data_IF_920437583011
#
_entry.id   IF_920437583011
#
_cell.length_a   1.000
_cell.length_b   1.000
_cell.length_c   1.000
_cell.angle_alpha   90.00
_cell.angle_beta   90.00
_cell.angle_gamma   90.00
#
_symmetry.space_group_name_H-M   'P 1'
#
loop_
_entity.id
_entity.type
_entity.pdbx_description
1 polymer ?
#
# COMPACT_ATOMS: atom_id res chain seq x y z
N UNK A 1 -37.34 28.97 -38.55
CA UNK A 1 -37.03 27.88 -38.19
C UNK A 1 -34.91 27.79 -38.89
N UNK A 2 -35.35 28.55 -39.84
CA UNK A 2 -33.95 28.32 -40.51
C UNK A 2 -32.63 29.05 -40.00
N UNK A 3 -32.87 30.46 -39.51
CA UNK A 3 -31.90 30.84 -38.88
C UNK A 3 -31.26 30.46 -37.53
N UNK A 4 -32.27 29.81 -36.66
CA UNK A 4 -31.70 28.92 -35.46
C UNK A 4 -30.96 27.60 -35.77
N UNK A 5 -30.65 27.06 -36.87
CA UNK A 5 -29.94 26.37 -37.88
C UNK A 5 -28.74 26.35 -38.58
N UNK A 6 -28.80 27.39 -39.05
CA UNK A 6 -27.65 28.13 -39.33
C UNK A 6 -26.43 28.52 -37.91
N UNK A 7 -26.76 29.31 -37.09
CA UNK A 7 -26.19 29.87 -36.19
C UNK A 7 -25.61 28.74 -34.98
N UNK A 8 -26.37 27.76 -35.41
CA UNK A 8 -26.09 26.15 -34.20
C UNK A 8 -24.71 25.97 -35.67
N UNK A 9 -25.07 25.72 -36.57
CA UNK A 9 -24.26 24.93 -37.57
C UNK A 9 -22.73 25.95 -37.55
N UNK A 10 -23.06 27.17 -37.16
CA UNK A 10 -21.28 27.80 -37.20
C UNK A 10 -21.08 28.23 -35.93
N UNK A 11 -21.57 27.68 -34.81
CA UNK A 11 -20.97 27.58 -33.85
C UNK A 11 -20.33 26.18 -33.94
N UNK A 12 -21.00 25.43 -34.61
CA UNK A 12 -20.16 23.63 -34.37
C UNK A 12 -18.50 23.81 -34.99
N UNK A 13 -19.06 24.77 -36.17
CA UNK A 13 -18.04 24.65 -37.01
C UNK A 13 -16.71 25.93 -36.46
N UNK A 14 -17.07 26.79 -35.13
CA UNK A 14 -15.75 27.79 -34.89
C UNK A 14 -15.80 26.74 -33.54
N UNK A 15 -16.25 26.13 -32.87
CA UNK A 15 -15.61 24.93 -31.73
C UNK A 15 -14.62 23.68 -32.85
N UNK A 16 -14.96 23.33 -33.78
CA UNK A 16 -13.76 22.30 -34.88
C UNK A 16 -13.17 23.03 -34.70
N UNK A 17 -12.85 24.42 -35.23
CA UNK A 17 -11.59 25.23 -35.31
C UNK A 17 -11.05 25.31 -34.00
N UNK A 18 -11.56 26.05 -33.25
CA UNK A 18 -10.91 26.56 -31.87
C UNK A 18 -10.00 24.66 -31.23
N UNK A 19 -10.68 23.78 -31.43
CA UNK A 19 -10.26 22.15 -30.96
C UNK A 19 -9.34 22.19 -32.23
N UNK A 20 -9.07 22.39 -33.67
CA UNK A 20 -7.92 21.75 -34.69
C UNK A 20 -6.75 22.81 -34.19
N UNK A 21 -7.18 23.85 -33.76
CA UNK A 21 -6.09 25.03 -33.48
C UNK A 21 -5.48 24.82 -32.30
N UNK A 22 -5.84 24.44 -31.11
CA UNK A 22 -5.59 23.62 -29.74
C UNK A 22 -5.00 22.19 -30.38
N UNK A 23 -5.46 21.62 -30.88
CA UNK A 23 -4.67 20.21 -31.00
C UNK A 23 -3.50 20.44 -31.89
N UNK A 24 -3.04 21.70 -33.00
CA UNK A 24 -1.92 22.28 -33.92
C UNK A 24 -1.14 22.66 -32.94
N UNK A 25 -1.21 23.35 -32.21
CA UNK A 25 -0.60 24.04 -30.97
C UNK A 25 -0.34 23.37 -29.89
N UNK A 26 -0.78 22.14 -29.93
CA UNK A 26 -0.15 21.21 -28.53
C UNK A 26 0.95 20.48 -29.34
N UNK A 27 0.68 19.53 -30.92
CA UNK A 27 1.39 19.10 -32.13
C UNK A 27 3.04 19.91 -32.20
N UNK A 28 2.79 21.26 -32.05
CA UNK A 28 3.78 22.53 -32.50
C UNK A 28 4.68 22.37 -31.33
N UNK A 29 4.18 22.37 -30.13
CA UNK A 29 4.81 22.23 -28.63
C UNK A 29 5.36 20.80 -28.42
N UNK A 30 5.01 19.62 -28.80
CA UNK A 30 5.62 18.54 -28.67
C UNK A 30 6.58 18.31 -29.58
N UNK A 31 6.39 18.53 -30.91
CA UNK A 31 7.70 18.49 -32.41
C UNK A 31 8.84 19.44 -31.56
N UNK A 32 8.62 20.78 -30.84
CA UNK A 32 9.64 21.66 -30.57
C UNK A 32 10.54 20.76 -29.11
N UNK A 33 9.66 20.30 -28.06
CA UNK A 33 10.11 19.72 -27.16
C UNK A 33 11.16 18.54 -27.70
N UNK A 34 10.36 17.64 -28.30
CA UNK A 34 11.73 16.71 -29.29
C UNK A 34 12.47 16.63 -29.99
N UNK A 35 12.47 17.89 -30.51
CA UNK A 35 13.75 18.77 -31.15
C UNK A 35 14.69 19.44 -30.13
N UNK A 36 14.20 20.24 -29.05
CA UNK A 36 15.40 20.41 -28.48
C UNK A 36 15.95 19.55 -27.35
N UNK A 37 14.92 18.62 -27.32
CA UNK A 37 15.39 17.43 -26.35
C UNK A 37 16.54 16.53 -26.69
N UNK A 38 16.34 16.38 -28.33
CA UNK A 38 17.64 15.37 -29.16
C UNK A 38 18.46 16.18 -29.36
N UNK A 39 18.38 17.60 -29.21
CA UNK A 39 19.82 18.34 -29.28
C UNK A 39 20.15 18.39 -28.18
N UNK A 40 19.70 18.34 -27.20
CA UNK A 40 20.11 18.70 -26.07
C UNK A 40 20.68 17.31 -25.37
N UNK A 41 20.41 16.45 -25.60
CA UNK A 41 21.04 15.16 -25.14
C UNK A 41 22.51 14.86 -26.39
N UNK A 42 22.48 15.46 -27.65
CA UNK A 42 24.00 15.34 -28.13
C UNK A 42 24.75 16.36 -27.62
N UNK A 43 24.38 17.70 -28.20
CA UNK A 43 24.99 18.80 -26.89
C UNK A 43 25.84 18.13 -25.44
N UNK A 44 24.99 17.28 -24.55
CA UNK A 44 24.99 16.72 -23.31
C UNK A 44 26.26 15.70 -23.47
N UNK A 45 26.08 14.88 -24.48
CA UNK A 45 26.93 13.85 -24.94
C UNK A 45 28.33 14.19 -25.02
N UNK A 46 28.41 15.01 -25.45
CA UNK A 46 29.46 15.98 -26.48
C UNK A 46 30.48 16.27 -25.05
N UNK A 47 29.55 17.36 -24.23
CA UNK A 47 29.78 17.62 -23.19
C UNK A 47 30.52 17.01 -21.95
N UNK A 48 29.85 15.77 -21.74
CA UNK A 48 30.42 14.47 -21.11
C UNK A 48 31.92 14.15 -21.69
N UNK A 49 31.61 13.70 -22.70
CA UNK A 49 32.97 13.22 -23.07
C UNK A 49 34.46 13.80 -23.21
N UNK A 50 34.21 15.55 -23.12
CA UNK A 50 35.11 16.35 -23.74
C UNK A 50 35.77 16.33 -21.34
N UNK A 51 34.17 16.55 -20.78
CA UNK A 51 34.40 16.31 -19.23
C UNK A 51 35.18 15.18 -18.65
N UNK A 52 34.43 14.33 -19.61
CA UNK A 52 35.63 12.84 -18.50
C UNK A 52 36.69 12.90 -19.03
N UNK A 53 36.82 13.49 -19.87
CA UNK A 53 38.84 13.54 -20.58
C UNK A 53 39.36 14.34 -19.27
N UNK A 54 39.16 15.79 -18.90
CA UNK A 54 38.97 16.40 -18.22
C UNK A 54 38.97 15.58 -16.83
N UNK A 55 38.29 15.30 -16.42
CA UNK A 55 37.96 14.64 -14.97
C UNK A 55 39.01 14.01 -14.65
N UNK A 56 38.87 12.69 -15.85
CA UNK A 56 39.69 11.88 -15.92
C UNK A 56 41.73 12.23 -15.47
N UNK A 57 41.56 13.45 -16.23
CA UNK A 57 43.13 14.09 -16.45
C UNK A 57 43.30 14.53 -14.91
N UNK A 58 42.12 15.67 -14.41
CA UNK A 58 42.11 15.88 -12.99
C UNK A 58 42.35 14.91 -11.84
N UNK A 59 41.36 13.89 -11.93
CA UNK A 59 41.46 12.59 -11.11
C UNK A 59 42.72 12.08 -10.70
N UNK A 60 43.64 11.84 -11.88
CA UNK A 60 45.06 11.40 -11.89
C UNK A 60 45.54 12.14 -11.48
N UNK A 61 45.56 13.35 -11.27
CA UNK A 61 46.73 14.60 -10.92
C UNK A 61 46.26 14.72 -9.45
N UNK A 62 45.18 14.65 -8.90
CA UNK A 62 44.86 14.37 -7.81
C UNK A 62 44.89 13.22 -6.47
N UNK A 63 44.82 12.28 -7.59
CA UNK A 63 45.39 10.72 -6.63
C UNK A 63 46.77 10.83 -6.65
N UNK A 64 47.78 11.25 -7.51
CA UNK A 64 49.09 11.23 -7.20
C UNK A 64 49.18 12.24 -5.78
N UNK A 65 48.47 13.82 -5.28
CA UNK A 65 48.70 14.41 -4.59
C UNK A 65 48.15 14.15 -3.22
N UNK A 66 47.12 13.30 -3.20
CA UNK A 66 46.41 11.98 -2.15
C UNK A 66 47.37 10.90 -1.86
N UNK A 67 48.52 10.56 -2.89
CA UNK A 67 48.47 9.06 -2.41
C UNK A 67 50.51 10.02 -1.69
N UNK A 68 50.51 11.22 -1.51
CA UNK A 68 51.50 11.29 -0.92
C UNK A 68 51.12 12.43 1.17
N UNK A 69 49.65 12.25 1.11
CA UNK A 69 48.82 12.24 2.25
C UNK A 69 49.61 11.10 3.18
N UNK A 70 50.28 10.92 3.98
CA UNK A 70 50.79 9.95 5.28
C UNK A 70 49.15 9.40 5.78
N UNK A 71 49.32 8.52 5.42
CA UNK A 71 48.01 7.50 6.08
C UNK A 71 47.59 8.02 7.88
N UNK A 72 46.25 8.45 7.72
CA UNK A 72 45.95 8.80 9.36
C UNK A 72 46.02 8.02 9.84
N UNK A 73 47.44 7.84 11.16
CA UNK A 73 47.73 6.65 12.31
C UNK A 73 46.29 6.94 13.04
N UNK A 74 45.23 6.34 13.19
CA UNK A 74 44.56 6.70 13.97
C UNK A 74 45.09 5.91 15.58
N UNK A 75 44.96 7.04 16.15
CA UNK A 75 45.82 6.60 17.83
C UNK A 75 44.94 5.17 18.29
N UNK A 76 45.72 4.14 18.59
CA UNK A 76 45.45 3.02 19.03
C UNK A 76 44.95 3.12 20.52
N UNK A 77 43.64 4.03 21.10
CA UNK A 77 43.25 3.73 22.20
C UNK A 77 42.80 2.34 22.65
N UNK A 78 43.59 1.84 23.61
CA UNK A 78 43.09 0.29 24.05
C UNK A 78 41.91 0.57 24.56
N UNK A 79 41.05 -0.15 23.97
CA UNK A 79 39.92 -0.92 24.05
C UNK A 79 40.18 -2.27 24.46
N UNK A 80 39.91 -2.26 26.04
CA UNK A 80 39.92 -3.84 26.77
C UNK A 80 38.66 -4.62 25.96
N UNK A 81 39.24 -5.70 25.76
CA UNK A 81 38.23 -7.06 25.75
C UNK A 81 36.88 -6.65 24.90
N UNK A 82 37.19 -6.77 23.20
CA UNK A 82 35.77 -7.22 22.56
C UNK A 82 35.90 -8.38 22.22
N UNK A 83 34.53 -8.68 22.88
CA UNK A 83 34.48 -10.24 22.74
C UNK A 83 34.62 -10.67 21.30
N UNK A 84 35.34 -11.70 21.54
CA UNK A 84 35.63 -12.63 19.66
C UNK A 84 34.67 -13.43 18.68
N UNK A 85 33.14 -12.65 18.89
CA UNK A 85 32.19 -13.16 18.41
C UNK A 85 32.16 -12.58 16.41
N UNK A 86 32.82 -13.76 15.50
CA UNK A 86 32.68 -13.09 14.35
C UNK A 86 31.64 -12.12 13.76
N UNK A 87 30.68 -12.32 14.67
CA UNK A 87 29.40 -11.59 13.95
C UNK A 87 29.05 -10.27 14.55
N UNK A 88 29.82 -9.93 15.97
CA UNK A 88 29.88 -8.49 15.63
C UNK A 88 30.40 -8.05 14.73
N UNK A 89 29.79 -6.31 14.98
CA UNK A 89 29.88 -5.19 14.09
C UNK A 89 31.04 -4.52 15.17
N UNK A 90 32.31 -4.28 14.26
CA UNK A 90 33.44 -3.39 14.62
C UNK A 90 32.58 -1.76 14.48
N UNK A 91 32.14 -1.43 15.66
CA UNK A 91 31.74 -0.24 15.78
C UNK A 91 32.64 1.07 15.77
N UNK A 92 33.71 0.48 16.31
CA UNK A 92 34.49 1.61 15.91
C UNK A 92 35.43 2.19 14.66
N UNK A 93 35.88 1.25 14.12
CA UNK A 93 35.73 1.27 12.01
C UNK A 93 34.12 1.88 11.74
N UNK A 94 32.97 1.48 12.02
CA UNK A 94 32.23 2.14 11.49
C UNK A 94 31.81 3.50 12.14
N UNK A 95 32.30 3.84 13.20
CA UNK A 95 32.09 5.25 13.12
C UNK A 95 33.52 6.09 12.73
N UNK A 96 34.31 5.72 12.62
CA UNK A 96 35.76 6.05 11.76
C UNK A 96 35.32 6.84 10.45
N UNK A 97 34.77 5.53 9.93
CA UNK A 97 34.32 5.58 8.60
C UNK A 97 32.93 6.55 8.57
N UNK A 98 32.07 6.26 9.18
CA UNK A 98 30.76 7.48 9.33
C UNK A 98 31.46 8.79 9.36
N UNK A 99 32.08 9.32 10.59
CA UNK A 99 32.85 10.72 10.76
C UNK A 99 33.64 10.90 9.24
N UNK A 100 34.37 10.18 8.77
CA UNK A 100 35.25 10.59 7.05
C UNK A 100 34.17 10.94 6.43
N UNK A 101 32.61 10.10 6.24
CA UNK A 101 32.17 10.47 5.22
C UNK A 101 31.33 11.37 5.61
N UNK A 102 31.35 12.08 6.78
CA UNK A 102 30.24 13.38 7.01
C UNK A 102 31.13 14.02 6.87
N UNK A 103 32.56 14.40 6.88
CA UNK A 103 33.26 15.43 6.58
C UNK A 103 33.94 15.20 5.13
N UNK A 104 33.65 14.65 4.20
CA UNK A 104 33.36 14.44 2.91
C UNK A 104 32.19 15.33 2.55
N UNK A 105 30.63 14.84 3.03
CA UNK A 105 29.42 15.37 2.73
C UNK A 105 29.22 16.87 2.60
N UNK A 106 29.87 17.15 4.52
CA UNK A 106 29.94 18.57 4.35
C UNK A 106 30.68 19.72 3.67
N UNK A 107 32.06 18.96 3.52
CA UNK A 107 32.79 20.18 2.38
C UNK A 107 32.43 20.07 0.82
N UNK A 108 31.84 18.92 0.59
CA UNK A 108 31.52 18.59 -1.18
C UNK A 108 30.19 18.71 -1.62
N UNK A 109 29.14 18.63 -0.42
CA UNK A 109 27.66 18.41 -1.12
C UNK A 109 27.06 19.90 -1.19
N UNK A 110 26.46 20.49 -2.32
CA UNK A 110 26.10 21.34 -3.02
C UNK A 110 25.19 22.02 -2.41
N UNK A 111 23.91 21.59 -2.05
CA UNK A 111 23.18 21.84 -0.83
C UNK A 111 22.73 21.30 0.38
N UNK A 112 22.14 22.10 1.25
CA UNK A 112 22.32 22.05 2.63
C UNK A 112 21.46 20.86 3.09
N UNK A 113 22.33 20.05 4.14
CA UNK A 113 21.82 18.68 4.73
C UNK A 113 21.13 18.94 5.77
N UNK A 114 20.17 17.46 5.79
CA UNK A 114 19.29 17.65 7.33
C UNK A 114 20.10 16.47 7.33
N UNK A 115 20.37 17.02 9.27
CA UNK A 115 21.63 16.31 9.84
C UNK A 115 20.51 15.15 10.61
N UNK A 116 19.17 15.04 10.69
CA UNK A 116 17.87 13.75 11.11
C UNK A 116 17.63 13.12 9.62
N UNK A 117 17.81 12.97 8.46
CA UNK A 117 17.31 12.19 7.23
C UNK A 117 18.50 11.47 7.26
N UNK A 118 20.16 12.12 7.57
CA UNK A 118 21.27 11.32 7.02
C UNK A 118 21.29 10.31 8.11
N UNK A 119 20.82 10.41 9.44
CA UNK A 119 20.75 9.50 10.86
C UNK A 119 19.88 8.42 10.66
N UNK A 120 19.05 8.66 10.19
CA UNK A 120 17.61 7.72 9.59
C UNK A 120 18.38 6.91 8.66
N UNK A 121 18.61 8.11 7.79
CA UNK A 121 18.88 6.83 6.41
C UNK A 121 20.23 5.80 6.58
N UNK A 122 21.34 6.09 8.23
CA UNK A 122 22.30 5.31 8.02
C UNK A 122 21.22 3.89 8.99
N UNK A 123 20.35 3.93 9.61
CA UNK A 123 19.29 3.09 10.71
C UNK A 123 18.94 2.24 9.45
N UNK A 124 18.15 2.63 8.32
CA UNK A 124 17.48 2.65 7.27
C UNK A 124 18.67 1.13 6.17
N UNK A 125 19.79 2.04 6.44
CA UNK A 125 20.69 1.21 5.76
C UNK A 125 21.07 -0.10 6.60
N UNK A 126 21.15 -0.32 8.29
CA UNK A 126 21.73 -1.45 8.40
C UNK A 126 20.39 -1.87 8.02
N UNK A 127 19.22 -1.97 8.55
CA UNK A 127 18.37 -3.29 8.16
C UNK A 127 18.36 -3.41 6.53
N UNK A 128 18.56 -2.84 5.43
CA UNK A 128 18.70 -2.95 3.95
C UNK A 128 19.69 -4.11 4.05
N UNK A 129 21.49 -3.67 4.54
CA UNK A 129 22.19 -4.64 4.82
C UNK A 129 21.92 -5.93 5.07
N UNK A 130 20.31 -6.52 5.88
CA UNK A 130 20.24 -7.70 5.64
C UNK A 130 19.69 -8.54 4.44
N UNK A 131 19.48 -7.75 3.59
CA UNK A 131 19.27 -8.57 2.41
C UNK A 131 17.35 -9.00 2.29
N UNK A 132 16.44 -8.68 3.40
CA UNK A 132 15.42 -8.70 3.23
C UNK A 132 14.24 -7.67 3.59
N UNK A 133 13.55 -7.51 1.96
CA UNK A 133 12.80 -6.73 1.85
C UNK A 133 11.92 -5.94 2.94
N UNK A 134 11.44 -7.43 4.00
CA UNK A 134 10.43 -7.02 4.65
C UNK A 134 10.84 -6.68 5.84
N UNK A 135 11.95 -6.33 6.32
CA UNK A 135 13.03 -5.94 7.37
C UNK A 135 13.07 -4.58 7.09
N UNK A 136 12.70 -3.60 7.67
CA UNK A 136 12.40 -2.00 7.67
C UNK A 136 12.67 -1.37 9.33
N UNK A 137 13.40 -0.29 9.16
CA UNK A 137 13.64 0.53 10.29
C UNK A 137 12.44 1.33 9.96
N UNK A 138 11.80 1.72 10.94
CA UNK A 138 10.66 3.01 11.20
C UNK A 138 11.16 4.38 11.82
N UNK A 139 11.38 5.46 11.33
CA UNK A 139 11.31 6.53 12.22
C UNK A 139 10.21 7.08 13.14
N UNK A 140 9.94 7.51 13.85
CA UNK A 140 8.94 7.84 14.63
C UNK A 140 7.66 8.28 13.95
N UNK A 141 7.74 9.20 13.22
CA UNK A 141 6.41 9.77 11.83
C UNK A 141 5.93 8.37 11.15
N UNK A 142 6.94 7.88 10.69
CA UNK A 142 6.73 6.27 9.87
C UNK A 142 5.64 5.58 10.43
N UNK A 143 6.63 5.14 11.98
CA UNK A 143 5.70 4.47 13.14
C UNK A 143 4.65 4.80 12.94
N UNK A 144 4.19 5.71 13.27
CA UNK A 144 2.57 6.07 13.39
C UNK A 144 1.87 6.33 12.57
N UNK A 145 2.38 6.55 11.56
CA UNK A 145 1.31 6.30 9.91
C UNK A 145 1.12 4.59 9.68
N UNK A 146 2.05 3.98 10.03
CA UNK A 146 1.98 2.49 10.40
C UNK A 146 0.82 1.92 11.14
N UNK A 147 0.73 2.48 12.04
CA UNK A 147 -0.23 2.14 13.09
C UNK A 147 -1.12 2.41 13.07
N UNK A 148 -1.44 3.69 12.55
CA UNK A 148 -2.94 4.50 12.08
C UNK A 148 -2.93 3.29 10.56
N UNK A 149 -2.32 3.29 9.82
CA UNK A 149 -2.64 2.25 8.90
C UNK A 149 -3.52 1.12 9.13
N UNK A 150 -2.36 -0.09 9.75
CA UNK A 150 -2.96 -1.00 10.37
C UNK A 150 -4.36 -1.37 11.18
N UNK A 151 -4.36 -0.03 12.29
CA UNK A 151 -5.81 0.14 12.96
C UNK A 151 -6.76 -0.18 12.45
N UNK A 152 -7.13 0.62 10.45
CA UNK A 152 -8.16 0.83 9.38
C UNK A 152 -9.09 1.92 10.43
N UNK A 153 -8.01 2.65 11.24
CA UNK A 153 -8.85 4.23 11.90
C UNK A 153 -8.03 4.96 11.78
N UNK A 154 -8.78 6.52 11.15
CA UNK A 154 -8.02 7.37 11.30
C UNK A 154 -8.95 8.54 11.82
N UNK A 155 -8.62 9.77 12.12
CA UNK A 155 -9.26 11.07 11.90
C UNK A 155 -9.29 11.97 10.87
N UNK A 156 -10.70 12.08 10.37
CA UNK A 156 -10.51 12.64 8.72
C UNK A 156 -12.29 12.84 8.09
N UNK A 157 -12.32 12.94 7.31
CA UNK A 157 -13.61 13.57 6.45
C UNK A 157 -14.20 12.22 6.13
N UNK A 158 -14.21 10.51 5.61
CA UNK A 158 -14.78 9.40 5.48
C UNK A 158 -14.67 9.28 3.80
N UNK A 159 -13.92 10.13 3.15
CA UNK A 159 -13.65 9.79 1.86
C UNK A 159 -12.21 9.50 1.01
N UNK A 160 -12.70 8.47 0.03
CA UNK A 160 -11.59 7.85 -0.63
C UNK A 160 -11.09 8.69 -1.92
N UNK A 161 -10.00 9.42 -2.46
CA UNK A 161 -9.69 10.44 -3.57
C UNK A 161 -8.84 9.64 -4.45
N UNK A 162 -8.51 9.59 -5.53
CA UNK A 162 -7.59 9.48 -6.45
C UNK A 162 -7.08 10.86 -7.35
N UNK A 163 -6.15 10.63 -7.54
CA UNK A 163 -5.35 11.92 -8.07
C UNK A 163 -5.14 11.02 -9.79
N UNK A 164 -4.96 12.06 -10.72
CA UNK A 164 -4.94 11.75 -12.15
C UNK A 164 -3.29 11.78 -12.50
N UNK A 165 -2.56 10.88 -12.59
CA UNK A 165 -1.10 11.12 -12.17
C UNK A 165 -0.63 12.05 -13.59
N UNK A 166 -1.39 12.20 -14.41
CA UNK A 166 -0.84 13.30 -15.62
C UNK A 166 -1.35 14.50 -15.09
N UNK A 167 -2.52 14.87 -14.99
CA UNK A 167 -3.22 16.04 -14.38
C UNK A 167 -2.94 16.29 -13.46
N UNK A 168 -2.68 15.54 -12.48
CA UNK A 168 -2.66 15.73 -10.66
C UNK A 168 -3.98 16.37 -10.26
N UNK A 169 -5.07 16.26 -10.79
CA UNK A 169 -6.24 16.48 -10.61
C UNK A 169 -6.84 15.17 -9.47
N UNK A 170 -7.26 15.90 -8.45
CA UNK A 170 -8.25 14.96 -7.34
C UNK A 170 -9.25 15.12 -7.16
N UNK A 171 -9.71 14.01 -7.08
CA UNK A 171 -11.58 13.70 -7.23
C UNK A 171 -11.89 12.92 -6.15
N UNK A 172 -13.60 12.94 -5.85
CA UNK A 172 -13.52 11.72 -4.59
C UNK A 172 -13.67 10.62 -5.72
N UNK A 173 -13.32 9.52 -4.57
CA UNK A 173 -13.73 8.12 -5.75
C UNK A 173 -15.18 7.64 -5.47
N UNK A 174 -14.95 7.42 -3.34
CA UNK A 174 -15.69 7.07 -3.23
C UNK A 174 -16.14 7.97 -2.02
N UNK A 175 -17.38 7.69 -1.13
CA UNK A 175 -17.98 8.29 0.27
C UNK A 175 -18.17 7.60 1.17
N UNK A 176 -17.52 7.61 2.36
CA UNK A 176 -18.35 6.39 3.23
C UNK A 176 -19.76 6.64 3.92
N UNK A 177 -20.20 5.82 3.79
CA UNK A 177 -21.97 6.13 4.48
C UNK A 177 -21.80 5.93 5.67
N UNK A 178 -22.40 7.07 6.58
CA UNK A 178 -22.46 7.70 7.88
C UNK A 178 -21.49 8.57 7.90
N UNK A 179 -20.45 8.66 7.12
CA UNK A 179 -19.18 9.41 7.44
C UNK A 179 -19.49 11.24 7.32
N UNK A 180 -18.77 11.84 8.01
CA UNK A 180 -18.50 13.58 7.84
C UNK A 180 -18.96 14.03 6.18
N UNK A 181 -18.25 13.19 5.36
CA UNK A 181 -18.07 14.04 3.78
C UNK A 181 -19.66 13.31 3.41
N UNK A 182 -20.38 12.58 3.26
CA UNK A 182 -21.29 12.28 3.35
C UNK A 182 -22.77 13.51 4.13
N UNK A 183 -22.68 13.31 5.40
CA UNK A 183 -23.70 14.15 6.13
C UNK A 183 -22.96 16.04 5.27
N UNK A 184 -22.03 15.93 5.23
CA UNK A 184 -21.63 17.31 4.30
C UNK A 184 -22.46 17.64 3.16
N UNK A 185 -22.55 16.50 2.07
CA UNK A 185 -23.29 16.23 0.92
C UNK A 185 -21.88 16.07 -0.03
N UNK A 186 -20.72 15.71 0.28
CA UNK A 186 -19.89 15.41 -0.70
C UNK A 186 -20.17 14.34 -1.46
N UNK A 187 -19.46 14.18 -2.45
CA UNK A 187 -20.41 13.04 -3.50
C UNK A 187 -19.05 12.04 -4.32
N UNK A 188 -19.26 11.36 -4.89
CA UNK A 188 -18.39 10.88 -6.29
C UNK A 188 -18.26 11.46 -6.82
N UNK A 189 -17.16 12.11 -8.22
CA UNK A 189 -16.90 12.72 -9.05
C UNK A 189 -16.48 14.03 -9.07
N UNK A 190 -17.01 14.26 -7.49
CA UNK A 190 -16.46 15.86 -7.47
C UNK A 190 -14.63 16.22 -7.15
N UNK A 191 -14.67 16.98 -7.48
CA UNK A 191 -13.15 17.45 -7.98
C UNK A 191 -12.78 18.78 -6.84
N UNK A 192 -11.51 18.04 -6.02
CA UNK A 192 -10.96 19.23 -5.08
C UNK A 192 -10.20 19.99 -5.33
N UNK A 193 -10.53 21.57 -5.48
CA UNK A 193 -9.26 22.53 -5.79
C UNK A 193 -9.04 23.37 -4.38
N UNK A 194 -9.90 22.73 -3.39
CA UNK A 194 -9.34 23.98 -2.18
C UNK A 194 -9.77 23.32 -0.96
N UNK A 195 -8.50 23.73 0.30
CA UNK A 195 -9.07 23.18 1.57
C UNK A 195 -8.65 23.97 2.58
N UNK A 196 -9.67 24.37 3.15
CA UNK A 196 -9.36 25.89 4.37
C UNK A 196 -8.53 26.80 3.81
N UNK A 197 -8.77 26.95 2.25
CA UNK A 197 -8.40 28.45 1.97
C UNK A 197 -7.05 28.37 0.67
N UNK A 198 -6.19 26.79 1.22
CA UNK A 198 -5.18 26.29 0.50
C UNK A 198 -5.44 25.55 -1.26
N UNK A 199 -4.89 26.39 -1.97
CA UNK A 199 -5.14 25.42 -3.26
C UNK A 199 -4.71 24.00 -3.58
N UNK A 200 -5.03 23.20 -3.29
CA UNK A 200 -4.30 21.96 -3.51
C UNK A 200 -4.49 21.20 -5.08
N UNK A 201 -4.58 22.16 -5.93
CA UNK A 201 -4.87 21.95 -7.63
C UNK A 201 -3.19 21.40 -7.78
N UNK A 202 -2.88 20.50 -8.41
CA UNK A 202 -1.27 19.68 -8.69
C UNK A 202 -0.72 19.36 -7.59
N UNK A 203 -1.46 19.77 -5.84
CA UNK A 203 -0.24 19.12 -5.17
C UNK A 203 -0.45 17.36 -5.25
N UNK A 204 0.64 17.05 -4.31
CA UNK A 204 0.94 15.21 -4.17
C UNK A 204 -0.61 14.94 -3.23
N UNK A 205 -1.28 14.19 -3.96
CA UNK A 205 -2.75 13.54 -3.03
C UNK A 205 -1.76 13.05 -1.85
N UNK A 206 -0.80 12.49 -1.29
CA UNK A 206 -0.95 11.90 -0.05
C UNK A 206 0.02 13.38 1.40
N UNK A 207 0.23 13.94 0.42
CA UNK A 207 0.95 15.68 1.12
C UNK A 207 -0.15 16.04 1.74
N UNK A 208 -1.25 16.43 0.36
CA UNK A 208 -2.38 17.29 1.15
C UNK A 208 -3.34 16.77 1.87
N UNK A 209 -3.49 15.08 1.29
CA UNK A 209 -4.94 14.86 2.41
C UNK A 209 -3.89 14.87 3.86
N UNK A 210 -3.03 14.93 4.28
CA UNK A 210 -2.00 14.77 5.52
C UNK A 210 -2.02 16.38 5.83
N UNK A 211 -1.49 16.67 5.43
CA UNK A 211 -1.40 18.39 5.55
C UNK A 211 -2.66 18.93 5.93
N UNK A 212 -3.90 18.91 5.31
CA UNK A 212 -5.50 19.57 5.54
C UNK A 212 -6.81 18.80 5.50
N UNK A 213 -6.58 17.16 5.01
CA UNK A 213 -7.97 16.67 4.98
C UNK A 213 -8.22 15.47 6.79
N UNK A 214 -6.68 15.21 6.90
CA UNK A 214 -6.70 14.71 7.39
C UNK A 214 -6.26 15.20 8.88
N UNK A 215 -6.62 15.12 10.51
CA UNK A 215 -6.74 16.07 11.76
C UNK A 215 -7.12 15.39 12.60
N UNK A 216 -7.18 16.50 13.74
CA UNK A 216 -7.50 16.26 14.95
C UNK A 216 -9.28 16.05 14.96
N UNK A 217 -9.58 14.86 15.74
CA UNK A 217 -11.13 14.99 15.61
C UNK A 217 -11.95 16.03 16.49
N UNK A 218 -12.89 16.57 15.97
CA UNK A 218 -13.68 17.24 16.43
C UNK A 218 -13.39 18.84 15.46
N UNK A 219 -12.54 19.07 15.01
CA UNK A 219 -11.94 20.13 13.79
C UNK A 219 -12.62 20.00 12.67
N UNK A 220 -12.73 21.13 12.47
CA UNK A 220 -13.38 21.23 11.38
C UNK A 220 -13.49 22.02 9.87
N UNK A 221 -13.30 21.57 8.74
CA UNK A 221 -12.27 22.33 7.57
C UNK A 221 -13.77 22.40 6.63
N UNK A 222 -13.27 23.61 5.72
CA UNK A 222 -13.50 23.81 4.66
C UNK A 222 -13.33 23.15 3.15
N UNK A 223 -14.26 22.49 2.55
CA UNK A 223 -13.72 21.64 2.00
C UNK A 223 -14.61 21.92 0.22
N UNK A 224 -13.57 22.65 -0.67
CA UNK A 224 -14.15 23.72 -1.98
C UNK A 224 -13.84 22.25 -3.21
N UNK A 225 -14.96 22.53 -3.73
CA UNK A 225 -14.91 20.95 -4.83
C UNK A 225 -16.10 22.01 -6.30
N UNK A 226 -15.38 20.97 -7.40
CA UNK A 226 -15.99 21.85 -8.66
C UNK A 226 -16.99 20.28 -9.07
N UNK A 227 -18.25 20.01 -9.16
CA UNK A 227 -19.12 19.63 -9.44
C UNK A 227 -20.05 19.60 -10.97
N UNK A 228 -20.00 18.06 -11.12
CA UNK A 228 -20.42 18.10 -12.39
C UNK A 228 -19.81 18.77 -14.02
N UNK A 229 -20.43 18.51 -14.97
CA UNK A 229 -19.89 19.40 -16.31
C UNK A 229 -19.57 20.80 -16.50
N UNK A 230 -20.46 21.12 -15.51
CA UNK A 230 -20.48 23.10 -15.58
C UNK A 230 -19.51 23.03 -14.52
N UNK A 231 -18.72 22.42 -13.72
CA UNK A 231 -17.55 22.86 -12.87
C UNK A 231 -18.31 23.70 -11.77
N UNK A 232 -19.95 23.40 -11.28
CA UNK A 232 -20.35 24.37 -10.38
C UNK A 232 -19.22 24.32 -9.34
N UNK A 233 -18.54 25.22 -8.41
CA UNK A 233 -17.91 25.65 -7.66
C UNK A 233 -19.00 25.40 -6.15
N UNK A 234 -19.10 24.45 -5.45
CA UNK A 234 -19.22 24.15 -4.46
C UNK A 234 -18.58 23.88 -2.86
N UNK A 235 -19.18 24.62 -1.94
CA UNK A 235 -18.34 24.65 -0.45
C UNK A 235 -18.94 23.70 0.65
N UNK A 236 -18.40 23.38 1.23
CA UNK A 236 -18.91 22.17 2.64
C UNK A 236 -17.89 22.17 3.70
N UNK A 237 -18.36 22.37 5.01
CA UNK A 237 -17.72 22.38 6.28
C UNK A 237 -18.15 20.69 6.53
N UNK A 238 -17.02 20.42 6.75
CA UNK A 238 -16.81 18.81 7.00
C UNK A 238 -16.04 19.05 8.36
N UNK A 239 -16.78 18.16 9.51
CA UNK A 239 -16.41 18.04 11.06
C UNK A 239 -15.82 16.80 10.65
N UNK A 240 -14.47 16.81 10.81
CA UNK A 240 -13.27 15.54 11.28
C UNK A 240 -14.08 14.57 12.16
N UNK A 241 -13.88 13.38 12.37
CA UNK A 241 -14.59 12.75 13.34
C UNK A 241 -13.46 11.17 13.01
N UNK A 242 -13.54 10.42 14.11
CA UNK A 242 -13.03 8.96 13.25
C UNK A 242 -13.24 7.89 12.85
N UNK A 243 -13.18 7.75 11.15
CA UNK A 243 -13.59 6.63 10.26
C UNK A 243 -13.05 5.77 10.71
N UNK A 244 -13.56 4.62 10.90
CA UNK A 244 -13.46 3.03 10.01
C UNK A 244 -13.40 3.12 8.83
N UNK A 245 -12.61 2.74 8.37
CA UNK A 245 -12.23 1.99 7.07
C UNK A 245 -13.02 0.88 6.46
N UNK A 246 -14.14 0.82 5.43
CA UNK A 246 -14.69 -0.73 5.33
C UNK A 246 -13.31 -1.68 4.88
N UNK A 247 -13.50 -2.48 5.80
CA UNK A 247 -12.49 -3.81 4.98
C UNK A 247 -13.11 -4.91 4.90
N UNK A 248 -14.37 -5.13 4.75
CA UNK A 248 -15.23 -6.07 4.63
C UNK A 248 -16.48 -5.57 3.91
N UNK A 249 -16.98 -5.96 2.66
CA UNK A 249 -17.75 -6.21 1.80
C UNK A 249 -18.65 -7.48 1.80
N UNK A 250 -20.01 -6.92 1.85
CA UNK A 250 -21.38 -8.22 2.11
C UNK A 250 -22.26 -7.96 1.46
N UNK A 251 -22.61 -9.12 0.47
CA UNK A 251 -24.01 -8.82 0.27
C UNK A 251 -24.67 -10.70 0.04
N UNK A 252 -25.95 -10.74 0.50
CA UNK A 252 -26.46 -11.83 0.21
C UNK A 252 -26.90 -11.92 -1.43
N UNK A 253 -26.82 -12.89 -2.21
CA UNK A 253 -26.87 -13.36 -3.61
C UNK A 253 -28.00 -14.32 -3.03
N UNK A 254 -28.48 -14.66 -4.74
CA UNK A 254 -29.44 -15.13 -5.23
C UNK A 254 -29.11 -16.83 -4.63
N UNK A 255 -30.18 -17.36 -4.57
CA UNK A 255 -30.16 -19.07 -3.42
C UNK A 255 -29.53 -18.67 -2.52
N UNK A 256 -29.89 -17.99 -1.48
CA UNK A 256 -29.46 -17.65 -0.22
C UNK A 256 -27.82 -17.58 0.03
N UNK A 257 -27.07 -17.54 -0.99
CA UNK A 257 -26.26 -17.73 -0.66
C UNK A 257 -25.45 -16.17 -0.70
N UNK A 258 -24.22 -16.62 1.08
CA UNK A 258 -23.75 -14.49 1.30
C UNK A 258 -22.17 -14.57 0.51
N UNK A 259 -22.16 -13.73 0.54
CA UNK A 259 -21.03 -13.60 -0.71
C UNK A 259 -20.10 -12.12 0.70
N UNK A 260 -18.61 -12.49 1.21
CA UNK A 260 -17.92 -11.51 1.76
C UNK A 260 -17.20 -11.37 1.58
N UNK A 261 -16.28 -10.28 0.57
CA UNK A 261 -15.46 -9.70 0.38
C UNK A 261 -14.50 -9.42 1.55
N UNK A 262 -12.99 -9.57 1.54
CA UNK A 262 -11.98 -8.90 2.77
C UNK A 262 -10.87 -8.06 1.87
N UNK A 263 -10.93 -6.97 1.99
CA UNK A 263 -10.11 -6.36 1.51
C UNK A 263 -8.52 -6.24 1.53
N UNK A 264 -8.80 -6.34 3.19
CA UNK A 264 -7.70 -6.50 4.02
C UNK A 264 -7.52 -6.94 5.94
N UNK A 265 -6.55 -7.15 6.43
CA UNK A 265 -6.56 -7.89 7.53
C UNK A 265 -6.14 -6.32 8.37
N UNK A 266 -7.12 -5.19 9.00
CA UNK A 266 -6.16 -4.65 9.88
C UNK A 266 -7.40 -4.93 11.57
N UNK A 267 -7.25 -3.95 12.28
CA UNK A 267 -7.67 -4.55 13.44
C UNK A 267 -9.05 -4.43 13.64
N UNK A 268 -9.78 -3.76 13.25
CA UNK A 268 -11.60 -3.45 13.02
C UNK A 268 -11.89 -4.67 12.07
N UNK A 269 -11.18 -5.27 10.54
CA UNK A 269 -11.80 -6.07 10.22
C UNK A 269 -12.33 -7.46 10.71
N UNK A 270 -11.86 -7.95 12.13
CA UNK A 270 -11.97 -9.39 12.27
C UNK A 270 -14.29 -8.72 13.02
N UNK A 271 -14.10 -7.92 14.00
CA UNK A 271 -15.40 -6.98 13.94
C UNK A 271 -17.00 -6.88 12.77
N UNK A 272 -16.10 -6.20 11.49
CA UNK A 272 -16.44 -6.43 10.44
C UNK A 272 -17.20 -7.03 9.96
N UNK A 273 -16.51 -8.75 9.74
CA UNK A 273 -16.30 -9.69 9.15
C UNK A 273 -17.43 -10.44 10.09
N UNK A 274 -17.49 -10.53 11.18
CA UNK A 274 -18.11 -10.99 12.62
C UNK A 274 -19.68 -10.63 12.15
N UNK A 275 -20.09 -9.27 12.39
CA UNK A 275 -20.95 -8.69 11.80
C UNK A 275 -21.66 -8.70 10.66
N UNK A 276 -20.76 -8.67 9.44
CA UNK A 276 -21.58 -9.31 8.24
C UNK A 276 -21.59 -10.56 8.25
N UNK A 277 -21.14 -12.10 8.34
CA UNK A 277 -21.75 -12.89 8.92
C UNK A 277 -22.69 -12.91 10.01
N UNK A 278 -23.21 -12.34 10.92
CA UNK A 278 -24.13 -12.27 11.53
C UNK A 278 -25.23 -11.60 10.81
N UNK A 279 -25.56 -10.59 9.89
CA UNK A 279 -26.10 -9.76 8.95
C UNK A 279 -26.79 -11.22 8.08
N UNK A 280 -26.00 -11.63 7.35
CA UNK A 280 -25.95 -12.84 6.63
C UNK A 280 -26.85 -13.62 6.99
N UNK A 281 -26.62 -14.36 8.36
CA UNK A 281 -27.26 -15.37 8.79
C UNK A 281 -28.56 -14.93 9.08
N UNK A 282 -29.11 -13.80 9.39
CA UNK A 282 -30.26 -13.08 9.76
C UNK A 282 -31.03 -13.02 8.92
N UNK A 283 -30.73 -12.92 7.19
CA UNK A 283 -31.10 -13.26 6.18
C UNK A 283 -31.31 -14.15 5.87
N UNK A 284 -30.75 -15.34 6.45
CA UNK A 284 -31.40 -16.69 5.93
C UNK A 284 -29.73 -17.24 4.98
N UNK A 285 -28.72 -17.17 5.25
CA UNK A 285 -27.62 -17.87 4.26
C UNK A 285 -27.66 -19.24 4.57
N UNK A 286 -27.66 -19.45 3.42
CA UNK A 286 -27.20 -21.16 3.47
C UNK A 286 -25.91 -22.03 3.22
N UNK A 287 -25.37 -21.00 2.35
CA UNK A 287 -24.19 -21.03 1.36
C UNK A 287 -23.07 -20.14 1.89
N UNK A 288 -21.74 -19.73 1.77
CA UNK A 288 -21.07 -19.02 1.65
C UNK A 288 -19.99 -18.86 0.85
N UNK A 289 -19.27 -17.35 -0.08
CA UNK A 289 -18.38 -17.29 -0.61
C UNK A 289 -17.26 -16.30 0.42
N UNK A 290 -16.19 -16.44 0.85
CA UNK A 290 -15.31 -15.56 1.02
C UNK A 290 -14.29 -15.32 -0.10
N UNK A 291 -14.03 -14.08 -0.25
CA UNK A 291 -13.48 -13.52 -1.62
C UNK A 291 -12.28 -13.20 -1.10
N UNK A 292 -10.82 -13.39 -0.99
CA UNK A 292 -9.91 -12.92 -0.35
C UNK A 292 -8.71 -12.42 -1.43
N UNK A 293 -8.96 -12.30 -3.01
CA UNK A 293 -8.60 -12.21 -4.09
C UNK A 293 -8.09 -10.40 -3.83
N UNK A 294 -6.99 -10.58 -4.25
CA UNK A 294 -6.03 -8.80 -4.07
C UNK A 294 -6.04 -8.98 -2.86
N UNK A 295 -6.21 -9.44 -1.46
CA UNK A 295 -6.17 -9.29 -0.45
C UNK A 295 -4.47 -9.38 0.02
N UNK A 296 -3.70 -8.60 0.34
CA UNK A 296 -2.42 -8.52 0.38
C UNK A 296 -2.17 -9.41 2.26
N UNK A 297 -3.28 -9.34 2.72
CA UNK A 297 -3.17 -10.11 4.25
C UNK A 297 -3.08 -8.61 5.26
N UNK A 298 -2.25 -8.57 6.22
CA UNK A 298 -2.08 -7.73 7.08
C UNK A 298 -2.11 -7.96 8.49
N UNK A 299 -2.86 -7.77 9.57
CA UNK A 299 -3.28 -7.91 10.95
C UNK A 299 -2.72 -9.42 11.54
N UNK A 300 -2.22 -10.49 11.53
CA UNK A 300 -2.17 -11.57 12.19
C UNK A 300 -3.35 -12.13 13.43
N UNK A 301 -3.42 -10.99 14.33
CA UNK A 301 -4.31 -10.86 15.37
C UNK A 301 -6.18 -11.28 14.92
N UNK A 302 -6.43 -9.99 13.79
CA UNK A 302 -7.72 -10.09 12.85
C UNK A 302 -7.76 -11.44 12.24
N UNK A 303 -6.92 -11.61 11.40
CA UNK A 303 -7.52 -13.04 11.02
C UNK A 303 -7.59 -14.56 11.86
N UNK A 304 -6.85 -14.66 12.89
CA UNK A 304 -6.91 -15.45 13.89
C UNK A 304 -8.39 -15.36 14.27
N UNK A 305 -8.55 -14.20 14.97
CA UNK A 305 -10.07 -14.13 15.69
C UNK A 305 -11.54 -14.52 14.29
N UNK A 306 -10.59 -14.03 13.16
CA UNK A 306 -11.76 -14.42 12.24
C UNK A 306 -11.92 -15.95 12.07
N UNK A 307 -11.03 -16.76 12.08
CA UNK A 307 -10.68 -17.83 12.08
C UNK A 307 -11.58 -18.50 13.41
N UNK A 308 -11.01 -17.89 14.34
CA UNK A 308 -11.58 -18.81 15.65
C UNK A 308 -13.29 -18.78 15.90
N UNK A 309 -13.76 -17.65 15.10
CA UNK A 309 -15.57 -17.27 15.06
C UNK A 309 -15.90 -18.44 14.38
N UNK A 310 -14.63 -18.51 13.32
CA UNK A 310 -15.48 -19.75 11.93
C UNK A 310 -15.37 -21.16 11.98
N UNK A 311 -14.22 -21.75 12.79
CA UNK A 311 -13.81 -23.20 12.45
C UNK A 311 -14.20 -23.52 13.87
N UNK A 312 -14.71 -25.17 14.24
CA UNK A 312 -14.65 -25.58 14.92
C UNK A 312 -13.29 -25.74 16.01
N UNK A 313 -12.85 -26.22 17.25
CA UNK A 313 -11.97 -26.28 17.83
C UNK A 313 -10.31 -26.78 17.17
N UNK A 314 -9.85 -26.48 17.29
CA UNK A 314 -8.40 -27.13 16.75
C UNK A 314 -7.35 -25.65 16.65
N UNK A 315 -5.91 -26.34 16.19
CA UNK A 315 -5.04 -25.55 15.90
C UNK A 315 -5.29 -24.53 14.69
N UNK A 316 -4.90 -23.70 14.49
CA UNK A 316 -5.83 -22.27 13.14
C UNK A 316 -4.32 -22.60 12.35
N UNK A 317 -3.34 -21.98 13.09
CA UNK A 317 -1.88 -21.52 12.66
C UNK A 317 -1.08 -21.73 13.46
N UNK A 318 0.50 -21.92 12.90
CA UNK A 318 1.29 -21.98 14.44
C UNK A 318 2.95 -21.17 13.59
N UNK A 319 3.43 -20.63 14.25
CA UNK A 319 5.28 -20.00 13.95
C UNK A 319 6.32 -20.85 14.16
N UNK A 320 7.16 -20.67 13.44
CA UNK A 320 8.85 -21.62 13.94
C UNK A 320 9.95 -20.32 13.46
N UNK A 321 10.84 -19.72 14.20
CA UNK A 321 11.80 -19.37 14.32
C UNK A 321 13.05 -20.25 14.44
N UNK A 322 14.45 -19.21 14.80
CA UNK A 322 15.47 -19.61 14.67
C UNK A 322 15.47 -20.58 15.76
N UNK A 323 14.59 -20.27 16.86
CA UNK A 323 14.77 -20.73 18.52
C UNK A 323 13.75 -22.14 18.34
N UNK A 324 13.22 -22.90 17.23
CA UNK A 324 12.24 -24.07 16.84
C UNK A 324 10.73 -23.30 17.07
N UNK A 325 9.78 -24.28 16.85
CA UNK A 325 8.35 -23.81 16.77
C UNK A 325 7.93 -22.54 18.12
N UNK A 326 7.56 -21.53 17.05
CA UNK A 326 7.49 -20.17 18.29
C UNK A 326 5.77 -20.42 18.75
N UNK A 327 4.78 -19.55 18.58
CA UNK A 327 3.83 -19.18 19.29
C UNK A 327 2.57 -20.29 18.23
N UNK A 328 0.99 -20.83 19.08
CA UNK A 328 0.40 -21.56 18.13
C UNK A 328 -0.69 -20.92 18.60
N UNK A 329 -1.81 -20.63 17.70
CA UNK A 329 -3.18 -19.98 17.10
C UNK A 329 -4.40 -21.29 17.51
N UNK A 330 -5.24 -21.33 18.38
CA UNK A 330 -5.92 -22.06 18.35
C UNK A 330 -7.44 -21.59 18.08
N UNK A 331 -8.39 -22.13 18.18
CA UNK A 331 -10.02 -22.11 18.12
C UNK A 331 -10.50 -22.59 19.20
N UNK A 332 -11.11 -22.00 20.07
CA UNK A 332 -11.02 -22.74 21.31
C UNK A 332 -12.38 -22.23 22.35
N UNK A 333 -13.60 -21.33 21.31
CA UNK A 333 -14.95 -21.16 21.90
C UNK A 333 -15.82 -22.01 21.66
N UNK A 334 -15.42 -22.94 20.73
CA UNK A 334 -16.51 -23.84 20.76
C UNK A 334 -17.52 -23.12 20.02
N UNK A 335 -17.53 -22.15 18.92
CA UNK A 335 -18.59 -21.50 17.94
C UNK A 335 -17.52 -21.74 15.99
N UNK A 336 -18.68 -22.32 15.91
CA UNK A 336 -18.54 -22.50 14.34
C UNK A 336 -19.66 -21.81 13.53
N UNK A 337 -19.15 -21.29 12.01
CA UNK A 337 -20.63 -20.95 11.08
C UNK A 337 -20.50 -22.22 10.43
N UNK A 338 -20.67 -23.12 10.51
CA UNK A 338 -21.39 -24.39 9.80
C UNK A 338 -22.08 -24.30 8.47
N UNK A 339 -21.72 -23.73 7.52
CA UNK A 339 -21.92 -23.90 6.21
C UNK A 339 -21.13 -24.23 4.78
N UNK A 340 -21.97 -24.67 3.92
CA UNK A 340 -20.94 -24.90 2.70
C UNK A 340 -20.15 -23.59 2.40
N UNK A 341 -18.78 -23.81 2.09
CA UNK A 341 -18.15 -22.70 1.71
C UNK A 341 -17.07 -22.54 1.02
N UNK A 342 -17.19 -21.85 -0.22
CA UNK A 342 -15.98 -22.13 -0.79
C UNK A 342 -14.77 -20.09 -0.90
N UNK A 343 -13.98 -20.18 -0.68
CA UNK A 343 -13.09 -19.07 -0.62
C UNK A 343 -12.27 -18.92 -1.92
N UNK A 344 -12.29 -17.71 -2.57
CA UNK A 344 -11.29 -17.43 -3.86
C UNK A 344 -9.91 -16.43 -3.01
N UNK A 345 -9.52 -17.25 -4.01
CA UNK A 345 -7.65 -16.98 -4.16
C UNK A 345 -7.38 -16.39 -5.52
N UNK A 346 -6.37 -15.77 -5.37
CA UNK A 346 -5.67 -15.24 -6.89
C UNK A 346 -3.79 -15.00 -6.22
N UNK A 347 -3.11 -14.61 -6.67
CA UNK A 347 -1.71 -14.26 -6.71
C UNK A 347 -1.80 -12.91 -6.23
N UNK A 348 -2.39 -11.84 -5.76
CA UNK A 348 -2.09 -10.95 -5.11
C UNK A 348 -2.94 -11.57 -3.86
N UNK A 349 -3.75 -12.83 -3.59
CA UNK A 349 -3.99 -13.29 -1.60
C UNK A 349 -2.63 -13.71 -1.05
N UNK A 350 -2.23 -12.86 -0.37
CA UNK A 350 -0.78 -13.12 0.41
C UNK A 350 -0.84 -12.74 2.04
N UNK A 351 0.09 -13.64 2.70
CA UNK A 351 0.18 -13.39 3.77
C UNK A 351 -1.19 -14.13 5.06
N UNK A 352 -2.16 -13.08 5.96
CA UNK A 352 -2.65 -13.70 6.29
C UNK A 352 -4.24 -14.10 5.47
N UNK A 353 -4.03 -13.80 3.89
CA UNK A 353 -4.80 -14.25 3.16
C UNK A 353 -5.14 -16.26 3.25
N UNK A 354 -3.79 -16.30 3.16
CA UNK A 354 -3.18 -17.48 2.97
C UNK A 354 -3.07 -18.28 3.84
N UNK A 355 -2.90 -17.91 5.19
CA UNK A 355 -3.37 -18.36 6.71
C UNK A 355 -4.81 -19.19 6.41
N UNK A 356 -5.66 -18.19 6.40
CA UNK A 356 -6.83 -18.12 5.79
C UNK A 356 -7.63 -18.82 5.39
N UNK A 357 -6.87 -18.90 3.93
CA UNK A 357 -7.43 -20.03 3.42
C UNK A 357 -6.75 -21.26 3.43
N UNK A 358 -5.56 -21.38 4.12
CA UNK A 358 -5.14 -22.40 4.53
C UNK A 358 -5.59 -23.34 5.54
N UNK A 359 -5.94 -22.51 6.86
CA UNK A 359 -6.74 -23.16 7.61
C UNK A 359 -8.05 -23.82 7.22
N UNK A 360 -8.84 -22.65 6.45
CA UNK A 360 -10.11 -23.86 6.02
C UNK A 360 -9.86 -24.72 5.34
N UNK A 361 -8.70 -25.12 4.02
CA UNK A 361 -8.50 -26.55 3.82
C UNK A 361 -8.46 -27.28 4.45
N UNK A 362 -7.42 -26.93 5.59
CA UNK A 362 -6.53 -27.98 6.07
C UNK A 362 -7.52 -28.65 7.26
N UNK A 363 -8.88 -27.69 7.57
CA UNK A 363 -10.00 -27.90 8.79
C UNK A 363 -11.10 -28.79 7.42
N UNK A 364 -10.68 -28.93 5.90
CA UNK A 364 -12.18 -29.10 5.05
C UNK A 364 -13.36 -28.58 5.46
N UNK A 365 -13.23 -27.04 5.81
CA UNK A 365 -14.41 -26.21 5.56
C UNK A 365 -14.39 -25.57 4.61
N UNK A 366 -13.51 -25.52 3.42
CA UNK A 366 -13.89 -24.50 2.47
C UNK A 366 -13.28 -25.79 1.09
N UNK A 367 -13.57 -25.55 -0.07
CA UNK A 367 -13.10 -25.11 -1.42
C UNK A 367 -12.18 -24.57 -1.82
N UNK A 368 -11.37 -24.09 -2.07
CA UNK A 368 -10.18 -23.14 -2.79
C UNK A 368 -10.41 -22.61 -4.29
N UNK A 369 -11.00 -21.75 -4.97
CA UNK A 369 -11.19 -22.10 -5.96
C UNK A 369 -10.14 -20.82 -6.65
N UNK A 370 -10.17 -20.34 -7.78
CA UNK A 370 -9.31 -19.38 -8.47
C UNK A 370 -7.39 -19.85 -9.27
N UNK A 371 -6.37 -18.85 -8.69
CA UNK A 371 -5.23 -19.51 -8.50
C UNK A 371 -4.30 -19.27 -7.67
N UNK A 372 -3.33 -19.74 -7.77
CA UNK A 372 -2.07 -20.27 -6.59
C UNK A 372 -1.85 -18.43 -6.14
N UNK A 373 -1.87 -18.62 -4.66
CA UNK A 373 -1.72 -17.60 -4.02
C UNK A 373 0.05 -17.07 -3.92
N UNK A 374 0.11 -15.87 -3.27
CA UNK A 374 1.49 -15.27 -3.55
C UNK A 374 2.81 -16.04 -3.18
N UNK A 375 2.88 -16.52 -1.81
CA UNK A 375 3.77 -17.54 -1.03
C UNK A 375 3.98 -16.60 0.02
N UNK A 376 3.52 -15.58 0.28
CA UNK A 376 4.27 -14.92 1.53
C UNK A 376 4.01 -15.88 2.64
N UNK A 377 5.08 -16.53 3.36
CA UNK A 377 4.71 -17.42 4.68
C UNK A 377 6.14 -17.00 5.51
N UNK A 378 6.44 -16.00 6.01
CA UNK A 378 6.67 -15.10 6.83
C UNK A 378 6.44 -14.05 7.50
N UNK A 379 6.41 -14.15 8.96
CA UNK A 379 6.00 -13.25 10.40
C UNK A 379 7.16 -12.05 10.18
N UNK A 380 6.64 -10.68 10.26
CA UNK A 380 7.44 -9.78 10.48
C UNK A 380 7.05 -9.35 12.06
N UNK A 381 8.02 -9.28 12.97
CA UNK A 381 7.57 -7.86 14.25
C UNK A 381 7.47 -6.83 14.16
N UNK A 382 7.00 -5.75 14.57
CA UNK A 382 6.94 -4.84 15.02
C UNK A 382 7.60 -4.37 16.23
N UNK A 383 8.82 -3.93 16.51
CA UNK A 383 9.23 -3.82 17.85
C UNK A 383 9.50 -2.30 17.79
N UNK A 384 9.07 -1.58 19.12
CA UNK A 384 9.49 -0.23 18.88
C UNK A 384 10.61 -0.23 19.96
N UNK A 385 11.14 0.93 19.87
CA UNK A 385 12.87 1.10 20.23
C UNK A 385 12.89 2.21 21.58
N UNK A 386 11.48 2.74 21.93
CA UNK A 386 11.66 3.75 22.57
C UNK A 386 11.49 4.75 22.62
N UNK A 387 11.79 5.35 21.62
CA UNK A 387 12.06 6.72 21.16
C UNK A 387 10.95 7.26 19.78
N UNK A 388 9.91 6.17 19.70
CA UNK A 388 9.24 6.67 19.11
C UNK A 388 9.54 5.76 17.50
N UNK A 389 10.56 5.84 17.18
CA UNK A 389 10.94 4.49 16.03
C UNK A 389 10.27 3.44 16.40
N UNK A 390 10.48 2.46 15.36
CA UNK A 390 10.35 1.10 15.11
C UNK A 390 11.11 0.62 14.43
N UNK A 391 11.81 -0.96 14.54
CA UNK A 391 12.50 -1.90 13.42
C UNK A 391 10.85 -3.01 13.54
N UNK A 392 11.06 -2.97 12.10
CA UNK A 392 10.01 -4.65 11.97
C UNK A 392 11.27 -5.64 10.94
N UNK A 393 10.70 -6.73 11.80
CA UNK A 393 11.94 -7.44 11.11
C UNK A 393 11.46 -8.64 10.60
N UNK A 394 11.75 -9.62 9.56
CA UNK A 394 10.94 -11.21 9.72
C UNK A 394 12.09 -12.20 10.85
N UNK A 395 11.18 -12.55 11.38
CA UNK A 395 11.57 -13.20 12.54
C UNK A 395 10.93 -15.11 12.51
N UNK A 396 9.76 -15.07 11.58
CA UNK A 396 9.78 -16.51 11.54
C UNK A 396 8.54 -17.36 10.59
N UNK A 397 8.63 -18.09 10.13
CA UNK A 397 7.98 -18.81 9.34
C UNK A 397 6.26 -19.26 10.10
N UNK A 398 5.41 -19.08 9.18
CA UNK A 398 4.20 -19.71 9.78
C UNK A 398 3.92 -20.79 9.05
N UNK A 399 2.57 -21.64 9.43
CA UNK A 399 2.95 -22.88 8.76
C UNK A 399 1.22 -23.16 8.84
N UNK A 400 0.53 -23.73 8.30
CA UNK A 400 -1.07 -23.99 8.29
C UNK A 400 -1.28 -25.28 8.97
N UNK A 401 -2.06 -25.12 9.61
CA UNK A 401 -2.82 -26.42 10.53
C UNK A 401 -1.82 -28.07 10.13
N UNK A 402 -1.71 -28.25 9.32
CA UNK A 402 -1.41 -29.54 9.02
C UNK A 402 0.15 -29.24 8.26
N UNK A 403 1.10 -28.27 8.71
CA UNK A 403 2.24 -27.73 8.87
C UNK A 403 2.78 -27.67 7.49
N UNK A 404 1.70 -27.38 6.78
CA UNK A 404 2.27 -26.93 5.66
C UNK A 404 3.10 -25.60 5.57
N UNK A 405 4.37 -25.54 5.00
CA UNK A 405 5.11 -24.58 4.42
C UNK A 405 4.48 -23.73 3.37
N UNK A 406 3.96 -22.65 2.83
CA UNK A 406 3.52 -21.83 2.40
C UNK A 406 4.97 -21.02 1.41
N UNK A 407 6.08 -20.72 1.73
CA UNK A 407 6.98 -19.85 1.48
C UNK A 407 6.89 -19.82 0.74
N UNK A 408 7.10 -19.01 -0.47
CA UNK A 408 7.67 -19.05 -1.97
C UNK A 408 6.90 -20.28 -2.67
N UNK A 409 6.24 -20.79 -2.29
CA UNK A 409 4.97 -21.84 -2.92
C UNK A 409 3.52 -21.67 -2.96
N UNK A 410 2.76 -20.22 -2.22
CA UNK A 410 1.58 -20.10 -2.24
C UNK A 410 0.76 -21.03 -1.84
N UNK A 411 -0.66 -21.03 -1.73
CA UNK A 411 -1.31 -22.27 -1.38
C UNK A 411 -2.35 -22.41 -2.98
N UNK A 412 -2.62 -23.46 -3.34
CA UNK A 412 -2.90 -23.55 -4.75
C UNK A 412 -4.12 -23.92 -4.60
N UNK A 413 -5.04 -23.53 -5.39
CA UNK A 413 -6.72 -23.79 -5.23
C UNK A 413 -7.17 -25.05 -5.71
N UNK A 414 -8.30 -25.47 -4.93
CA UNK A 414 -9.13 -26.83 -5.43
C UNK A 414 -9.38 -26.72 -7.10
N UNK A 415 -9.80 -25.64 -7.15
CA UNK A 415 -9.87 -25.52 -8.71
C UNK A 415 -9.69 -24.74 -9.05
N UNK A 416 -8.88 -24.72 -10.10
CA UNK A 416 -8.25 -24.07 -10.96
C UNK A 416 -8.82 -23.06 -11.73
N UNK A 417 -9.06 -22.04 -11.81
CA UNK A 417 -9.69 -20.71 -12.63
C UNK A 417 -8.86 -19.58 -12.53
N UNK A 418 -8.26 -19.59 -14.23
CA UNK A 418 -7.71 -18.11 -14.75
C UNK A 418 -8.57 -17.19 -14.54
N UNK A 419 -8.34 -15.81 -14.35
CA UNK A 419 -8.94 -14.52 -15.01
C UNK A 419 -8.84 -13.88 -16.12
N UNK A 420 -9.94 -14.34 -16.87
CA UNK A 420 -10.01 -13.66 -18.54
C UNK A 420 -9.90 -12.04 -18.79
N UNK A 421 -9.16 -11.73 -19.76
CA UNK A 421 -9.48 -10.56 -20.29
C UNK A 421 -10.66 -9.80 -20.05
N UNK A 422 -10.68 -8.45 -19.29
CA UNK A 422 -11.75 -7.88 -18.58
C UNK A 422 -12.76 -8.79 -17.75
N UNK A 423 -12.68 -9.95 -16.90
CA UNK A 423 -13.06 -9.88 -15.74
C UNK A 423 -13.16 -8.95 -14.89
N UNK A 424 -14.08 -8.88 -14.28
CA UNK A 424 -14.55 -7.61 -12.99
C UNK A 424 -14.71 -8.52 -11.90
N UNK A 425 -13.65 -8.18 -11.04
CA UNK A 425 -14.49 -8.97 -9.79
C UNK A 425 -15.74 -8.61 -9.20
N UNK A 426 -16.42 -9.38 -8.77
CA UNK A 426 -17.96 -9.77 -8.24
C UNK A 426 -18.78 -8.90 -9.39
N UNK A 427 -18.47 -8.79 -10.57
CA UNK A 427 -19.11 -8.34 -12.14
C UNK A 427 -19.94 -9.78 -12.35
N UNK A 428 -20.82 -9.60 -13.62
CA UNK A 428 -21.46 -10.17 -14.43
C UNK A 428 -20.34 -11.36 -15.13
N UNK A 429 -18.97 -10.99 -15.27
CA UNK A 429 -18.22 -11.59 -16.40
C UNK A 429 -17.10 -12.05 -15.06
N UNK A 430 -17.01 -12.25 -13.91
CA UNK A 430 -16.06 -12.54 -13.07
C UNK A 430 -16.54 -14.51 -13.37
N UNK A 431 -15.39 -14.90 -14.38
CA UNK A 431 -15.23 -15.98 -14.16
C UNK A 431 -15.16 -17.32 -12.95
N UNK A 432 -14.26 -16.75 -12.25
CA UNK A 432 -14.03 -17.74 -10.96
C UNK A 432 -14.60 -17.64 -9.69
N UNK A 433 -15.44 -16.23 -9.56
CA UNK A 433 -17.07 -16.18 -9.12
C UNK A 433 -18.10 -17.49 -9.02
N UNK A 434 -18.19 -16.90 -10.42
CA UNK A 434 -19.08 -17.70 -10.88
C UNK A 434 -19.14 -19.67 -11.57
N UNK A 435 -17.90 -19.95 -11.07
CA UNK A 435 -16.90 -21.24 -10.71
C UNK A 435 -17.22 -21.42 -9.69
N UNK A 436 -17.06 -20.76 -8.81
CA UNK A 436 -16.77 -20.85 -6.98
C UNK A 436 -18.82 -21.37 -6.81
N UNK A 437 -19.39 -20.79 -7.38
CA UNK A 437 -21.08 -20.66 -7.41
C UNK A 437 -21.28 -21.71 -7.71
N UNK A 438 -20.59 -22.25 -8.74
CA UNK A 438 -21.07 -23.98 -9.17
C UNK A 438 -20.66 -25.01 -7.99
N UNK A 439 -19.32 -24.83 -7.96
CA UNK A 439 -18.58 -25.52 -6.71
C UNK A 439 -19.83 -25.64 -5.16
N UNK A 440 -20.38 -24.64 -5.07
CA UNK A 440 -21.14 -24.35 -4.29
C UNK A 440 -22.53 -25.36 -4.10
N UNK A 441 -22.84 -25.50 -5.78
CA UNK A 441 -24.00 -26.01 -5.45
C UNK A 441 -23.94 -28.11 -5.48
N UNK A 442 -22.72 -28.28 -6.06
CA UNK A 442 -22.45 -29.67 -6.44
C UNK A 442 -21.89 -30.14 -4.75
N UNK A 443 -22.16 -29.42 -3.68
CA UNK A 443 -22.10 -29.72 -2.14
C UNK A 443 -23.13 -29.59 -1.53
#
# INVERSE_FOLDING_TARGET
MAENSERSQEEELQERKRAEAALRSARDHRMRSIGFRNGFFVGLLCCLLLFAGGVFWLFHREIGMLAKQKPYRAEQSSASNASENPKDLNYSKIEAKMRLLQNVIYKNFLFDEHETEVEDGIYKGMLSGLGDPYSVYYTADEYKKLTEETSGKYSGIGAVLNQDPETKISRIVNVFPGSPAEEAGLKPEDILYQVDGHDVTGENLDVFVASYIRGEEGTTIEVKVLRGEAHEELSFKVTRRHIEMPTVESKMRDNKIGYIRILQFDTITAEQFEKAVEDLQKKGMKRLVIDLRNNPGGVMDSCVKMLDYMLPDGLLVYTAGRDGVGEKYYSTDGHEVNVPTVILINSGSASCSEIFAGAYRDFGRAKLVGTTSYGKGIVQFVMPLGDGSAVKLTTQHYYTPNGYDLHGKGVAPDVEVKSEEGDVLDGDKDAQLSRALEVLQEE
#
